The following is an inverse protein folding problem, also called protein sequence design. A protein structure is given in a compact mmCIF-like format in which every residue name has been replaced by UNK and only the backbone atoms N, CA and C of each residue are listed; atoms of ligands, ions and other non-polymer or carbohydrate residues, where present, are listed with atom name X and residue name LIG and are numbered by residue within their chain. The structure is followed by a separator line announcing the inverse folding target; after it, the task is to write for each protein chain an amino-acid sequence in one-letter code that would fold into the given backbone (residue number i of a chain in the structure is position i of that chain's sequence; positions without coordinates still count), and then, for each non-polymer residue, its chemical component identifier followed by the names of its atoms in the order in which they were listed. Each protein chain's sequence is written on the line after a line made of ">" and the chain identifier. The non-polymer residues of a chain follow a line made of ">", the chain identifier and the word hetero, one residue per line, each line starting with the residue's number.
data_IF_452267927268
#
_entry.id   IF_452267927268
#
_cell.length_a   1.000
_cell.length_b   1.000
_cell.length_c   1.000
_cell.angle_alpha   90.00
_cell.angle_beta   90.00
_cell.angle_gamma   90.00
#
_symmetry.space_group_name_H-M   'P 1'
#
loop_
_entity.id
_entity.type
_entity.pdbx_description
1 polymer ?
#
# COMPACT_ATOMS: atom_id res chain seq x y z
N UNK A 1 5.67 22.56 -34.57
CA UNK A 1 6.31 22.59 -33.51
C UNK A 1 6.00 22.05 -33.48
N UNK A 2 6.21 22.16 -32.95
CA UNK A 2 6.13 21.67 -32.61
C UNK A 2 6.34 21.13 -31.76
N UNK A 3 6.54 21.39 -31.49
CA UNK A 3 6.49 21.04 -31.15
C UNK A 3 7.06 20.91 -29.89
N UNK A 4 6.87 20.63 -30.30
CA UNK A 4 7.51 20.57 -28.92
C UNK A 4 7.41 20.09 -28.30
N UNK A 5 7.18 20.42 -28.16
CA UNK A 5 7.15 20.09 -27.68
C UNK A 5 7.31 19.52 -26.52
N UNK A 6 6.98 19.20 -27.00
CA UNK A 6 7.03 18.92 -25.96
C UNK A 6 7.35 18.31 -25.51
N UNK A 7 7.96 18.79 -25.50
CA UNK A 7 7.70 18.41 -24.83
C UNK A 7 8.18 18.71 -23.67
N UNK A 8 8.10 17.89 -23.58
CA UNK A 8 8.80 18.41 -22.30
C UNK A 8 7.92 18.60 -21.91
N UNK A 9 7.50 18.07 -22.14
CA UNK A 9 7.06 17.68 -20.83
C UNK A 9 7.51 16.93 -20.30
N UNK A 10 7.39 16.59 -20.60
CA UNK A 10 7.76 15.40 -20.05
C UNK A 10 8.74 15.84 -19.06
N UNK A 11 8.83 15.94 -18.94
CA UNK A 11 10.04 16.48 -18.07
C UNK A 11 9.70 16.65 -16.88
N UNK A 12 8.36 16.93 -17.11
CA UNK A 12 8.65 17.48 -15.59
C UNK A 12 8.33 16.69 -14.83
N UNK A 13 7.09 15.97 -14.52
CA UNK A 13 6.67 14.89 -13.67
C UNK A 13 7.52 13.82 -12.91
N UNK A 14 8.60 14.51 -13.62
CA UNK A 14 9.58 13.22 -13.19
C UNK A 14 10.32 13.98 -11.42
N UNK A 15 10.38 15.16 -11.50
CA UNK A 15 10.94 15.95 -10.06
C UNK A 15 10.04 15.08 -9.07
N UNK A 16 8.42 15.09 -9.08
CA UNK A 16 7.92 14.79 -8.10
C UNK A 16 7.95 13.59 -7.51
N UNK A 17 8.27 12.30 -8.10
CA UNK A 17 8.49 11.29 -7.76
C UNK A 17 9.61 11.16 -6.73
N UNK A 18 10.51 12.13 -6.40
CA UNK A 18 11.27 11.96 -5.46
C UNK A 18 10.68 11.96 -3.69
N UNK A 19 9.60 12.46 -4.04
CA UNK A 19 9.30 13.08 -2.87
C UNK A 19 7.76 11.49 -2.92
N UNK A 20 7.45 10.99 -3.11
CA UNK A 20 6.61 9.43 -3.03
C UNK A 20 7.73 8.94 -2.46
N UNK A 21 6.44 7.93 -1.21
CA UNK A 21 7.00 6.74 0.01
C UNK A 21 6.58 6.02 -0.75
N UNK A 22 7.51 4.89 -0.58
CA UNK A 22 7.30 3.64 -1.13
C UNK A 22 6.51 2.41 0.19
N UNK A 23 5.39 2.27 0.44
CA UNK A 23 4.88 1.25 1.39
C UNK A 23 4.74 -0.25 0.49
N UNK A 24 5.76 -1.12 1.15
CA UNK A 24 5.34 -2.46 0.60
C UNK A 24 5.34 -3.18 1.70
N UNK A 25 5.34 -4.85 1.48
CA UNK A 25 5.53 -5.83 1.94
C UNK A 25 4.66 -6.98 1.84
N UNK A 26 4.33 -7.71 3.23
CA UNK A 26 3.81 -9.17 2.41
C UNK A 26 2.21 -9.05 3.71
N UNK A 27 1.45 -10.44 3.87
CA UNK A 27 0.34 -10.74 4.04
C UNK A 27 0.24 -12.04 3.84
N UNK A 28 0.28 -12.43 5.17
CA UNK A 28 0.15 -13.77 5.62
C UNK A 28 -0.78 -14.64 6.20
N UNK A 29 -1.46 -15.58 6.63
CA UNK A 29 -2.52 -16.52 7.19
C UNK A 29 -2.05 -17.26 7.63
N UNK A 30 -1.61 -17.65 8.78
CA UNK A 30 -1.40 -19.44 9.37
C UNK A 30 0.01 -19.47 8.68
N UNK A 31 0.48 -18.73 8.51
CA UNK A 31 1.61 -18.74 7.92
C UNK A 31 2.22 -18.94 6.43
N UNK A 32 1.22 -18.61 6.02
CA UNK A 32 1.02 -18.55 4.21
C UNK A 32 0.84 -17.59 3.11
N UNK A 33 1.11 -17.08 2.36
CA UNK A 33 0.90 -15.93 1.70
C UNK A 33 -1.02 -15.85 1.14
N UNK A 34 -1.83 -14.47 1.36
CA UNK A 34 -2.86 -14.45 0.81
C UNK A 34 -2.91 -14.59 -0.29
N UNK A 35 -4.02 -15.52 -0.86
CA UNK A 35 -4.30 -15.08 -2.60
C UNK A 35 -3.80 -13.67 -3.27
N UNK A 36 -3.44 -13.95 -4.43
CA UNK A 36 -3.52 -13.21 -5.31
C UNK A 36 -4.90 -11.79 -5.53
N UNK A 37 -4.50 -11.10 -5.62
CA UNK A 37 -5.56 -9.89 -5.78
C UNK A 37 -6.82 -9.63 -4.64
N UNK A 38 -6.03 -9.84 -3.45
CA UNK A 38 -6.53 -9.00 -1.96
C UNK A 38 -5.98 -7.76 -2.08
N UNK A 39 -7.27 -7.02 -1.99
CA UNK A 39 -7.26 -5.52 -2.25
C UNK A 39 -6.42 -5.15 -0.77
N UNK A 40 -5.83 -3.69 -1.25
CA UNK A 40 -5.13 -3.41 0.23
C UNK A 40 -5.26 -2.06 0.06
N UNK A 41 -5.90 -0.65 1.05
CA UNK A 41 -6.44 0.70 1.06
C UNK A 41 -4.96 0.97 2.25
N UNK A 42 -4.18 1.64 1.50
CA UNK A 42 -4.07 2.60 2.56
C UNK A 42 -4.60 4.47 2.91
N UNK A 43 -4.73 4.73 3.36
CA UNK A 43 -5.88 6.39 3.63
C UNK A 43 -5.00 7.13 4.27
N UNK A 44 -4.25 8.12 3.99
CA UNK A 44 -3.35 8.98 4.98
C UNK A 44 -4.35 10.53 4.78
N UNK A 45 -5.19 10.47 5.88
CA UNK A 45 -5.81 12.25 5.89
C UNK A 45 -6.87 11.79 5.26
N UNK A 46 -7.02 12.12 3.74
CA UNK A 46 -8.22 12.32 3.28
C UNK A 46 -8.13 11.61 1.50
N UNK A 47 -7.22 10.59 1.92
CA UNK A 47 -6.59 10.61 0.49
C UNK A 47 -6.27 9.06 0.65
N UNK A 48 -6.40 8.08 -0.20
CA UNK A 48 -6.45 7.15 -0.04
C UNK A 48 -6.11 6.41 -1.58
N UNK A 49 -4.95 5.46 -1.22
CA UNK A 49 -4.10 4.83 -1.99
C UNK A 49 -4.61 3.14 -1.99
N UNK A 50 -4.16 2.64 -2.78
CA UNK A 50 -4.80 0.90 -2.95
C UNK A 50 -3.57 0.21 -3.91
N UNK A 51 -3.65 -0.71 -3.74
CA UNK A 51 -3.04 -1.87 -4.98
C UNK A 51 -3.45 -3.22 -4.58
N UNK A 52 -3.19 -4.50 -4.85
CA UNK A 52 -3.54 -5.38 -4.63
C UNK A 52 -2.54 -6.89 -4.60
N UNK A 53 -2.61 -7.45 -3.95
CA UNK A 53 -1.74 -8.68 -3.49
C UNK A 53 -1.36 -9.25 -4.27
N UNK A 54 0.01 -9.74 -4.92
CA UNK A 54 0.62 -10.52 -6.03
C UNK A 54 0.46 -11.92 -5.82
N UNK A 55 0.79 -12.89 -7.01
CA UNK A 55 0.75 -14.45 -6.17
C UNK A 55 1.33 -14.95 -4.76
N UNK A 56 2.86 -13.80 -4.48
CA UNK A 56 3.27 -14.47 -3.34
C UNK A 56 2.90 -13.71 -2.04
N UNK A 57 1.42 -12.89 -2.31
CA UNK A 57 1.14 -12.12 -0.99
C UNK A 57 1.49 -10.94 -0.38
N UNK A 58 2.48 -10.34 -2.03
CA UNK A 58 3.29 -9.42 -1.62
C UNK A 58 2.15 -8.30 -2.09
N UNK A 59 2.55 -7.28 -1.43
CA UNK A 59 1.86 -5.47 -2.33
C UNK A 59 3.00 -4.66 -1.99
N UNK A 60 2.53 -3.63 -2.87
CA UNK A 60 3.58 -2.40 -2.85
C UNK A 60 2.78 -1.39 -3.51
N UNK A 61 2.73 0.30 -2.63
CA UNK A 61 2.14 1.24 -3.38
C UNK A 61 2.62 2.55 -3.12
N UNK A 62 2.86 3.65 -3.72
CA UNK A 62 3.13 4.84 -3.30
C UNK A 62 2.34 6.00 -2.62
N UNK A 63 3.20 6.18 -1.98
CA UNK A 63 1.92 7.33 -1.06
C UNK A 63 2.72 8.59 -0.68
N UNK A 64 1.99 9.76 -1.06
CA UNK A 64 2.83 11.06 -1.41
C UNK A 64 2.27 11.60 -0.21
N UNK A 65 1.20 11.18 1.02
CA UNK A 65 1.26 11.90 2.31
C UNK A 65 2.12 11.35 3.56
N UNK A 66 2.64 11.60 4.18
CA UNK A 66 3.37 11.48 5.28
C UNK A 66 2.74 11.59 6.75
N UNK A 67 3.38 10.32 7.77
CA UNK A 67 2.48 10.70 8.67
C UNK A 67 1.80 9.31 9.15
N UNK A 68 0.88 9.51 10.16
CA UNK A 68 0.28 8.47 10.16
C UNK A 68 -1.00 8.37 9.34
N UNK A 69 -0.76 6.72 8.35
CA UNK A 69 -2.21 6.21 7.88
C UNK A 69 -2.48 5.13 8.31
N UNK A 70 -3.68 4.76 7.66
CA UNK A 70 -4.56 3.01 8.22
C UNK A 70 -4.43 2.78 7.13
N UNK A 71 -4.20 1.40 7.17
CA UNK A 71 -3.91 0.32 6.25
C UNK A 71 -5.01 -0.60 6.68
N UNK A 72 -5.76 -0.93 5.52
CA UNK A 72 -6.45 -2.18 5.38
C UNK A 72 -6.81 -3.04 4.30
N UNK A 73 -6.85 -3.72 4.81
CA UNK A 73 -6.96 -5.47 4.32
C UNK A 73 -8.63 -5.83 3.65
N UNK A 74 -8.64 -5.70 2.71
CA UNK A 74 -10.03 -6.41 2.20
C UNK A 74 -10.38 -7.60 2.19
N UNK A 75 -10.54 -8.50 3.19
CA UNK A 75 -10.34 -9.97 3.27
C UNK A 75 -11.72 -10.62 3.68
N UNK A 76 -12.38 -11.76 2.84
CA UNK A 76 -13.08 -12.61 3.32
C UNK A 76 -14.33 -11.62 3.90
N UNK A 77 -15.04 -10.33 3.19
CA UNK A 77 -16.12 -9.52 3.76
C UNK A 77 -15.58 -8.99 4.77
N UNK A 78 -14.43 -8.60 5.16
CA UNK A 78 -14.42 -7.80 6.49
C UNK A 78 -12.97 -7.18 6.09
N UNK A 79 -12.46 -5.50 6.84
CA UNK A 79 -11.62 -5.04 6.42
C UNK A 79 -11.06 -4.52 7.51
N UNK A 80 -9.97 -5.64 8.04
CA UNK A 80 -9.37 -5.44 9.33
C UNK A 80 -8.26 -4.18 9.00
N UNK A 81 -7.96 -3.70 10.01
CA UNK A 81 -7.14 -2.62 9.66
C UNK A 81 -5.71 -2.57 10.93
N UNK A 82 -4.75 -1.41 10.37
CA UNK A 82 -3.44 -1.60 11.35
C UNK A 82 -3.42 0.02 10.39
N UNK A 83 -2.97 0.93 12.12
CA UNK A 83 -1.77 2.33 11.79
C UNK A 83 -0.38 1.73 11.29
N UNK A 84 -0.16 2.72 9.91
CA UNK A 84 1.48 2.64 9.58
C UNK A 84 1.66 3.93 9.56
N UNK A 85 2.99 3.84 8.37
CA UNK A 85 3.59 5.14 8.97
C UNK A 85 4.14 5.37 7.24
N UNK A 86 3.90 6.61 6.56
CA UNK A 86 4.32 7.03 5.23
C UNK A 86 5.40 7.97 5.62
N UNK A 87 6.51 7.37 4.62
CA UNK A 87 7.86 8.20 5.07
C UNK A 87 8.21 8.74 3.18
N UNK A 88 8.97 9.55 3.20
CA UNK A 88 9.83 9.79 1.85
C UNK A 88 10.09 8.77 1.26
N UNK A 89 10.75 7.67 2.22
CA UNK A 89 11.39 6.56 1.67
C UNK A 89 10.81 5.50 1.42
N UNK A 90 11.37 4.64 1.26
CA UNK A 90 10.50 2.95 1.33
C UNK A 90 10.31 2.31 2.76
N UNK A 91 9.28 1.69 3.03
CA UNK A 91 9.06 1.74 4.34
C UNK A 91 8.17 -0.02 4.30
N UNK A 92 8.92 -1.30 5.14
CA UNK A 92 8.21 -2.58 4.56
C UNK A 92 7.63 -2.56 5.85
N UNK A 93 6.44 -3.54 5.37
CA UNK A 93 5.53 -3.89 6.59
C UNK A 93 4.72 -5.14 6.03
N UNK A 94 5.20 -6.05 6.98
CA UNK A 94 4.94 -7.45 6.76
C UNK A 94 3.90 -7.90 7.53
N UNK A 95 2.85 -8.06 7.32
CA UNK A 95 1.51 -8.09 8.00
C UNK A 95 1.16 -9.53 8.33
N UNK A 96 0.14 -9.78 9.01
CA UNK A 96 -0.12 -10.87 9.67
C UNK A 96 -1.65 -11.27 9.63
N UNK A 97 -2.56 -11.69 8.75
CA UNK A 97 -3.93 -12.05 9.44
C UNK A 97 -3.99 -12.93 10.47
N UNK A 98 -4.71 -12.54 11.04
CA UNK A 98 -5.06 -13.99 12.31
C UNK A 98 -6.59 -13.47 12.63
N UNK A 99 -7.25 -14.87 12.16
CA UNK A 99 -8.94 -14.92 12.59
C UNK A 99 -8.82 -15.18 14.24
N UNK A 100 -9.95 -14.60 14.48
CA UNK A 100 -10.42 -14.81 15.84
C UNK A 100 -11.84 -14.55 15.53
N UNK A 101 -12.47 -15.96 16.14
CA UNK A 101 -13.08 -15.87 16.32
C UNK A 101 -14.21 -15.67 14.58
N UNK A 102 -14.81 -15.23 14.42
CA UNK A 102 -15.19 -14.86 13.24
C UNK A 102 -14.87 -13.23 12.82
N UNK A 103 -14.14 -12.86 13.36
CA UNK A 103 -13.35 -12.36 12.87
C UNK A 103 -11.36 -11.78 12.66
N UNK A 104 -11.39 -10.85 11.64
CA UNK A 104 -9.80 -10.91 10.76
C UNK A 104 -9.26 -9.69 11.61
N UNK A 105 -8.05 -10.04 12.39
CA UNK A 105 -7.14 -8.62 12.37
C UNK A 105 -6.32 -8.70 11.88
N UNK A 106 -5.47 -7.39 11.59
CA UNK A 106 -3.99 -7.34 11.57
C UNK A 106 -3.07 -7.02 12.46
N UNK A 107 -1.70 -7.74 12.33
CA UNK A 107 -0.95 -7.23 13.35
C UNK A 107 0.46 -6.97 12.33
N UNK A 108 1.49 -6.07 12.69
CA UNK A 108 2.66 -6.61 12.29
C UNK A 108 3.45 -8.20 12.99
N UNK A 109 4.16 -8.24 11.79
CA UNK A 109 5.13 -9.76 11.74
C UNK A 109 6.03 -9.17 12.87
#
# INVERSE_FOLDING_TARGET
>A
MNRLFLLLTVVLGITSQGFAGKIYGSITEGGKPVAQGVKVEVTCGTTNYDAQTDAYGAFNLFAMDKGKCALKVFYQGQMPSIEINSFDGSVQYDLILEKQGNQYTLKRK
#
